data_IF_622671079645
#
_entry.id   IF_622671079645
#
_cell.length_a   1.000
_cell.length_b   1.000
_cell.length_c   1.000
_cell.angle_alpha   90.00
_cell.angle_beta   90.00
_cell.angle_gamma   90.00
#
_symmetry.space_group_name_H-M   'P 1'
#
loop_
_entity.id
_entity.type
_entity.pdbx_description
1 polymer ?
#
# COMPACT_ATOMS: atom_id res chain seq x y z
N UNK A 1 42.36 34.34 28.39
CA UNK A 1 42.46 35.15 27.05
C UNK A 1 41.94 34.33 26.32
N UNK A 2 40.72 34.98 26.13
CA UNK A 2 39.35 34.88 25.38
C UNK A 2 39.58 33.70 24.00
N UNK A 3 38.08 33.26 23.88
CA UNK A 3 37.59 33.52 22.48
C UNK A 3 38.03 32.08 21.05
N UNK A 4 37.57 30.55 21.94
CA UNK A 4 37.27 30.14 20.64
C UNK A 4 35.70 29.32 20.81
N UNK A 5 34.94 30.30 20.97
CA UNK A 5 33.36 30.03 21.00
C UNK A 5 32.45 30.58 20.55
N UNK A 6 33.10 31.30 19.53
CA UNK A 6 31.78 31.76 19.18
C UNK A 6 31.73 32.27 17.31
N UNK A 7 31.84 30.92 16.86
CA UNK A 7 31.76 30.53 15.34
C UNK A 7 30.46 29.57 15.10
N UNK A 8 29.92 29.15 16.08
CA UNK A 8 28.76 28.41 15.26
C UNK A 8 27.42 29.67 14.82
N UNK A 9 28.24 30.04 13.97
CA UNK A 9 27.08 30.48 12.84
C UNK A 9 25.36 29.23 12.46
N UNK A 10 24.76 30.03 13.70
CA UNK A 10 23.51 29.52 13.07
C UNK A 10 22.89 29.55 11.34
N UNK A 11 23.29 28.29 11.04
CA UNK A 11 22.33 28.26 9.51
C UNK A 11 20.70 28.67 9.47
N UNK A 12 20.09 29.69 9.96
CA UNK A 12 18.97 29.90 9.80
C UNK A 12 18.81 29.62 8.73
N UNK A 13 18.21 28.45 8.15
CA UNK A 13 17.98 28.27 6.83
C UNK A 13 16.19 29.13 6.73
N UNK A 14 16.21 29.90 5.56
CA UNK A 14 15.42 31.07 5.27
C UNK A 14 14.22 30.46 5.09
N UNK A 15 13.05 30.69 5.83
CA UNK A 15 11.27 29.99 5.30
C UNK A 15 11.29 29.35 4.02
N UNK A 16 11.74 30.25 2.91
CA UNK A 16 11.93 29.83 1.46
C UNK A 16 12.48 28.36 1.03
N UNK A 17 13.84 28.20 1.84
CA UNK A 17 14.70 27.52 1.44
C UNK A 17 13.88 26.15 2.18
N UNK A 18 13.35 25.92 3.07
CA UNK A 18 12.84 25.02 4.21
C UNK A 18 11.53 24.51 3.09
N UNK A 19 10.38 25.62 2.44
CA UNK A 19 10.00 25.30 1.82
C UNK A 19 10.03 24.83 0.28
N UNK A 20 11.20 25.33 -0.09
CA UNK A 20 11.45 24.63 -1.18
C UNK A 20 11.95 22.94 -1.38
N UNK A 21 12.87 22.83 -0.08
CA UNK A 21 13.20 21.28 -0.01
C UNK A 21 12.09 20.48 0.55
N UNK A 22 11.21 21.09 1.09
CA UNK A 22 9.73 20.46 1.49
C UNK A 22 9.09 20.03 -0.05
N UNK A 23 8.68 20.89 -0.50
CA UNK A 23 8.28 20.49 -1.53
C UNK A 23 9.27 20.18 -2.78
N UNK A 24 10.21 19.66 -2.59
CA UNK A 24 11.24 18.89 -3.30
C UNK A 24 11.32 17.78 -2.82
N UNK A 25 11.31 17.40 -1.85
CA UNK A 25 11.12 15.73 -0.95
C UNK A 25 9.74 15.51 -1.29
N UNK A 26 8.90 16.07 -1.35
CA UNK A 26 7.32 16.15 -1.80
C UNK A 26 6.79 15.31 -3.12
N UNK A 27 7.88 15.95 -3.91
CA UNK A 27 7.68 15.82 -5.28
C UNK A 27 8.54 13.73 -5.48
N UNK A 28 9.37 13.91 -5.05
CA UNK A 28 10.56 12.88 -5.16
C UNK A 28 9.31 11.53 -4.01
N UNK A 29 8.99 11.83 -3.25
CA UNK A 29 7.96 10.75 -2.53
C UNK A 29 6.79 10.69 -3.46
N UNK A 30 6.06 11.35 -4.19
CA UNK A 30 5.01 11.38 -5.14
C UNK A 30 5.71 10.14 -6.21
N UNK A 31 6.60 10.86 -7.09
CA UNK A 31 7.26 10.02 -7.83
C UNK A 31 7.94 8.22 -7.59
N UNK A 32 7.78 8.39 -6.26
CA UNK A 32 8.57 6.78 -6.03
C UNK A 32 6.99 6.21 -5.73
N UNK A 33 6.72 6.67 -5.14
CA UNK A 33 5.27 6.22 -4.76
C UNK A 33 4.24 5.15 -5.96
N UNK A 34 4.33 6.86 -6.85
CA UNK A 34 3.85 6.06 -8.66
C UNK A 34 4.09 5.11 -9.01
N UNK A 35 5.98 5.12 -8.86
CA UNK A 35 7.07 3.85 -9.56
C UNK A 35 6.48 2.46 -8.88
N UNK A 36 6.43 2.55 -7.05
CA UNK A 36 6.15 1.07 -6.68
C UNK A 36 4.19 0.91 -6.59
N UNK A 37 3.82 1.92 -7.08
CA UNK A 37 1.88 1.96 -7.20
C UNK A 37 1.92 0.81 -8.71
N UNK A 38 2.51 1.40 -9.49
CA UNK A 38 2.92 0.89 -10.91
C UNK A 38 3.26 -0.78 -10.77
N UNK A 39 4.11 -0.83 -10.05
CA UNK A 39 4.69 -2.53 -9.57
C UNK A 39 3.16 -3.53 -8.91
N UNK A 40 2.95 -2.38 -8.17
CA UNK A 40 1.34 -3.22 -7.56
C UNK A 40 0.48 -3.54 -8.27
N UNK A 41 -0.03 -2.93 -9.22
CA UNK A 41 -0.83 -2.68 -10.77
C UNK A 41 -0.15 -3.93 -11.07
N UNK A 42 1.18 -4.37 -11.69
CA UNK A 42 1.64 -5.43 -12.55
C UNK A 42 1.68 -6.75 -11.20
N UNK A 43 1.61 -6.39 -10.31
CA UNK A 43 0.79 -7.61 -9.34
C UNK A 43 -0.85 -8.09 -9.23
N UNK A 44 -1.51 -7.04 -9.53
CA UNK A 44 -3.38 -6.93 -10.19
C UNK A 44 -2.94 -7.57 -10.87
N UNK A 45 -3.03 -7.49 -12.18
CA UNK A 45 -2.86 -8.02 -13.74
C UNK A 45 -2.44 -9.72 -13.58
N UNK A 46 -1.07 -9.97 -12.63
CA UNK A 46 -1.58 -11.21 -12.36
C UNK A 46 -2.91 -12.26 -11.86
N UNK A 47 -3.58 -11.49 -10.94
CA UNK A 47 -4.69 -11.94 -10.25
C UNK A 47 -5.85 -11.92 -11.58
N UNK A 48 -5.71 -10.84 -12.46
CA UNK A 48 -6.81 -10.76 -12.91
C UNK A 48 -6.57 -11.92 -13.97
N UNK A 49 -5.21 -12.22 -14.53
CA UNK A 49 -5.14 -13.74 -15.16
C UNK A 49 -5.80 -14.96 -14.78
N UNK A 50 -6.01 -14.63 -13.44
CA UNK A 50 -5.99 -16.04 -12.61
C UNK A 50 -7.77 -15.88 -12.64
N UNK A 51 -8.31 -14.86 -12.93
CA UNK A 51 -9.46 -15.00 -12.63
C UNK A 51 -10.07 -14.38 -11.19
N UNK A 52 -8.84 -13.67 -10.15
CA UNK A 52 -9.24 -13.08 -9.53
C UNK A 52 -9.43 -12.06 -9.04
N UNK A 53 -10.09 -11.43 -8.14
CA UNK A 53 -10.07 -9.87 -8.14
C UNK A 53 -8.55 -8.89 -8.53
N UNK A 54 -8.54 -7.99 -9.01
CA UNK A 54 -7.56 -8.04 -9.38
C UNK A 54 -6.36 -6.91 -8.18
N UNK A 55 -6.46 -7.70 -7.36
CA UNK A 55 -5.72 -7.12 -6.19
C UNK A 55 -4.14 -6.94 -6.01
N UNK A 56 -3.55 -5.89 -5.67
CA UNK A 56 -1.74 -6.09 -6.19
C UNK A 56 -1.25 -5.62 -4.88
N UNK A 57 -0.08 -6.03 -4.46
CA UNK A 57 1.11 -5.74 -3.23
C UNK A 57 2.35 -5.49 -3.17
N UNK A 58 3.32 -4.70 -3.24
CA UNK A 58 4.50 -4.70 -2.64
C UNK A 58 4.56 -4.30 -1.77
N UNK A 59 5.41 -4.75 -1.02
CA UNK A 59 6.51 -3.98 -0.08
C UNK A 59 8.08 -3.96 -0.51
N UNK A 60 7.95 -2.74 0.33
CA UNK A 60 9.29 -2.19 -0.46
C UNK A 60 10.45 -1.70 0.84
N UNK A 61 11.57 -1.76 1.31
CA UNK A 61 13.00 -2.15 2.33
C UNK A 61 13.93 -1.21 1.77
N UNK A 62 14.47 -0.10 2.20
CA UNK A 62 15.93 0.99 1.42
C UNK A 62 15.30 0.71 -0.28
N UNK A 63 14.53 1.26 -0.48
CA UNK A 63 14.12 1.47 -2.65
C UNK A 63 13.98 -0.14 -2.77
N UNK A 64 13.98 -0.75 -2.31
CA UNK A 64 14.07 -2.14 -3.38
C UNK A 64 12.58 -2.95 -2.53
N UNK A 65 12.08 -3.33 -4.06
CA UNK A 65 11.27 -4.41 -3.27
C UNK A 65 11.18 -5.45 -3.04
N UNK A 66 10.93 -6.15 -2.03
CA UNK A 66 11.63 -7.38 -1.28
C UNK A 66 10.45 -8.35 -1.60
N UNK A 67 9.26 -8.02 -1.61
CA UNK A 67 7.99 -8.69 -1.73
C UNK A 67 6.89 -8.22 -2.64
N UNK A 68 6.15 -9.34 -2.68
CA UNK A 68 5.33 -9.20 -4.18
C UNK A 68 3.88 -10.30 -3.36
N UNK A 69 2.80 -9.64 -3.82
CA UNK A 69 1.55 -10.05 -3.56
C UNK A 69 0.66 -10.19 -4.89
N UNK A 70 -0.69 -11.22 -4.79
CA UNK A 70 -1.66 -10.88 -5.54
C UNK A 70 -2.84 -11.60 -4.70
N UNK A 71 -4.38 -11.16 -5.13
CA UNK A 71 -5.24 -12.26 -4.80
C UNK A 71 -4.87 -13.35 -5.46
N UNK A 72 -5.30 -14.53 -4.38
CA UNK A 72 -5.61 -15.57 -4.96
C UNK A 72 -6.63 -16.74 -3.94
N UNK A 73 -7.52 -15.72 -3.61
CA UNK A 73 -8.64 -16.36 -2.41
C UNK A 73 -9.20 -17.52 -3.40
N UNK A 74 -9.78 -17.50 -4.19
CA UNK A 74 -10.51 -18.57 -4.82
C UNK A 74 -8.99 -19.64 -5.62
N UNK A 75 -8.49 -19.38 -6.21
CA UNK A 75 -7.06 -20.15 -6.62
C UNK A 75 -6.77 -21.41 -5.25
N UNK A 76 -6.30 -20.84 -3.94
CA UNK A 76 -5.68 -21.02 -3.52
C UNK A 76 -6.78 -21.48 -1.86
N UNK A 77 -8.15 -21.51 -2.16
CA UNK A 77 -9.28 -22.04 -1.43
C UNK A 77 -9.05 -21.56 0.12
N UNK A 78 -8.49 -20.51 0.04
CA UNK A 78 -8.39 -20.02 1.46
C UNK A 78 -8.73 -18.18 1.61
N UNK A 79 -8.91 -17.70 2.83
CA UNK A 79 -9.57 -16.29 2.97
C UNK A 79 -7.91 -15.41 3.28
N UNK A 80 -7.04 -16.39 3.57
CA UNK A 80 -5.65 -15.67 3.84
C UNK A 80 -4.92 -15.61 2.27
N UNK A 81 -5.62 -16.11 1.35
CA UNK A 81 -5.15 -15.93 -0.26
C UNK A 81 -4.87 -14.06 -0.71
N UNK A 82 -5.07 -13.04 0.57
CA UNK A 82 -4.94 -11.94 0.11
C UNK A 82 -3.39 -11.27 -0.36
N UNK A 83 -3.63 -10.61 -1.38
CA UNK A 83 -2.31 -10.00 -1.86
C UNK A 83 -1.29 -9.44 -0.96
N UNK A 84 -1.67 -8.94 0.37
CA UNK A 84 -1.55 -7.80 1.99
C UNK A 84 -0.37 -9.24 2.43
N UNK A 85 -1.15 -10.28 2.49
CA UNK A 85 -0.84 -11.13 3.74
C UNK A 85 0.41 -11.90 2.95
N UNK A 86 0.51 -12.05 1.73
CA UNK A 86 1.02 -12.82 0.57
C UNK A 86 2.63 -12.61 0.55
N UNK A 87 2.23 -10.93 0.51
CA UNK A 87 3.48 -9.69 0.69
C UNK A 87 4.00 -9.66 1.72
N UNK A 88 3.52 -10.14 3.08
CA UNK A 88 3.51 -9.57 4.35
C UNK A 88 4.71 -10.99 4.76
N UNK A 89 4.15 -12.23 4.69
CA UNK A 89 4.63 -13.34 4.83
C UNK A 89 6.22 -13.46 3.98
N UNK A 90 6.32 -13.03 2.65
CA UNK A 90 7.14 -13.17 1.63
C UNK A 90 8.32 -12.28 2.44
N UNK A 91 8.07 -10.66 2.79
CA UNK A 91 8.88 -10.07 3.47
C UNK A 91 9.10 -10.39 4.68
N UNK A 92 8.51 -10.63 5.16
CA UNK A 92 9.45 -11.27 6.95
C UNK A 92 10.13 -12.28 6.78
N UNK A 93 9.72 -13.39 5.73
CA UNK A 93 11.46 -14.57 5.01
C UNK A 93 12.54 -13.42 4.54
N UNK A 94 12.54 -12.35 4.00
CA UNK A 94 13.58 -12.00 3.31
C UNK A 94 14.37 -10.92 4.52
N UNK A 95 13.00 -10.55 5.52
CA UNK A 95 14.20 -9.44 6.54
C UNK A 95 14.68 -10.42 7.79
N UNK A 96 14.40 -11.81 7.90
CA UNK A 96 14.32 -12.78 8.69
C UNK A 96 13.50 -12.36 10.17
N UNK A 97 13.15 -11.40 10.70
CA UNK A 97 11.90 -11.05 11.27
C UNK A 97 10.33 -10.87 10.83
N UNK A 98 9.95 -10.80 11.76
CA UNK A 98 8.00 -10.78 11.57
C UNK A 98 7.86 -9.29 11.65
N UNK A 99 8.50 -8.32 12.37
CA UNK A 99 8.70 -6.92 12.12
C UNK A 99 9.51 -6.23 10.91
N UNK A 100 8.62 -5.25 10.78
CA UNK A 100 8.38 -4.70 9.00
C UNK A 100 9.09 -2.81 9.08
N UNK A 101 9.60 -2.93 10.44
CA UNK A 101 9.40 -1.33 10.78
C UNK A 101 10.32 -0.24 9.69
N UNK A 102 11.01 -0.64 9.04
CA UNK A 102 11.65 0.15 7.90
C UNK A 102 10.76 -0.38 6.57
N UNK A 103 9.84 -0.92 6.63
CA UNK A 103 9.27 -1.34 5.18
C UNK A 103 8.17 -0.42 4.86
N UNK A 104 8.08 -0.18 3.82
CA UNK A 104 6.41 0.91 3.08
C UNK A 104 6.07 -0.04 2.35
N UNK A 105 4.68 -0.49 2.63
CA UNK A 105 3.49 -1.15 2.17
C UNK A 105 2.41 -0.68 0.87
N UNK A 106 2.64 -1.10 -0.64
CA UNK A 106 1.99 -0.51 -1.94
C UNK A 106 0.63 -1.22 -1.78
N UNK A 107 -0.65 -0.97 -2.15
CA UNK A 107 -1.69 -1.73 -2.15
C UNK A 107 -2.92 -1.20 -3.16
N UNK A 108 -2.97 -1.64 -3.96
CA UNK A 108 -3.91 -1.71 -5.12
C UNK A 108 -4.94 -0.86 -4.95
N UNK A 109 -5.69 -1.78 -3.73
CA UNK A 109 -7.06 -0.97 -2.75
C UNK A 109 -6.80 -0.90 -1.43
N UNK A 110 -7.68 -0.46 -1.34
CA UNK A 110 -7.70 -0.20 0.77
C UNK A 110 -7.85 -1.85 0.93
N UNK A 111 -7.12 -2.07 2.21
CA UNK A 111 -7.16 -3.18 2.90
C UNK A 111 -8.26 -3.37 3.31
N UNK A 112 -8.52 -4.38 3.83
CA UNK A 112 -9.50 -5.37 4.63
C UNK A 112 -9.44 -5.60 6.37
N UNK A 113 -10.16 -4.93 6.96
CA UNK A 113 -9.92 -5.93 8.55
C UNK A 113 -8.69 -6.41 8.98
N UNK A 114 -8.59 -7.91 8.02
CA UNK A 114 -7.60 -9.06 8.08
C UNK A 114 -6.55 -8.49 7.74
N UNK A 115 -6.34 -7.54 6.16
CA UNK A 115 -4.90 -6.97 6.34
C UNK A 115 -4.57 -6.05 6.74
N UNK A 116 -5.75 -5.22 7.16
CA UNK A 116 -5.16 -3.71 8.13
C UNK A 116 -4.80 -4.40 9.12
N UNK A 117 -4.99 -5.10 10.08
CA UNK A 117 -4.34 -5.72 11.01
C UNK A 117 -3.21 -6.14 10.88
N UNK A 118 -3.37 -7.28 9.78
CA UNK A 118 -1.61 -7.78 9.61
C UNK A 118 -0.47 -6.40 9.50
N UNK A 119 -1.02 -5.95 8.92
CA UNK A 119 -0.06 -4.54 8.28
C UNK A 119 0.43 -4.13 9.92
N UNK A 120 -1.14 -3.65 10.91
CA UNK A 120 -0.53 -3.11 12.24
C UNK A 120 0.80 -4.03 12.70
N UNK A 121 0.03 -5.61 12.66
CA UNK A 121 1.29 -6.14 13.67
C UNK A 121 2.28 -6.65 13.14
N UNK A 122 2.47 -6.39 12.09
CA UNK A 122 4.08 -6.70 11.21
C UNK A 122 4.51 -5.47 11.39
N UNK A 123 4.09 -4.40 11.91
CA UNK A 123 4.72 -2.91 12.44
C UNK A 123 5.43 -1.99 11.09
N UNK A 124 4.39 -2.34 10.23
CA UNK A 124 4.72 -1.25 8.94
C UNK A 124 4.50 -0.35 9.15
N UNK A 125 5.12 1.29 8.90
CA UNK A 125 4.85 2.17 9.46
C UNK A 125 4.14 3.18 8.30
N UNK A 126 4.79 2.53 6.96
CA UNK A 126 4.02 3.59 6.17
C UNK A 126 3.04 2.29 5.21
N UNK A 127 2.00 3.07 4.46
CA UNK A 127 0.54 2.16 4.03
C UNK A 127 0.48 3.32 2.59
N UNK A 128 0.69 2.83 1.68
CA UNK A 128 0.05 4.13 -0.14
C UNK A 128 -0.59 3.04 -0.43
N UNK A 129 -1.98 3.47 -0.43
CA UNK A 129 -2.97 3.39 -1.36
C UNK A 129 -3.32 3.52 -2.43
N UNK A 130 -3.51 2.56 -3.63
CA UNK A 130 -4.10 3.03 -4.89
C UNK A 130 -5.71 3.47 -4.62
N UNK A 131 -6.89 2.82 -4.72
CA UNK A 131 -7.68 2.93 -5.03
C UNK A 131 -8.76 2.69 -3.60
N UNK A 132 -9.55 3.31 -2.91
CA UNK A 132 -10.08 3.26 -1.91
C UNK A 132 -11.82 2.41 -1.11
N UNK A 133 -11.88 1.72 -0.55
CA UNK A 133 -13.10 0.46 -0.39
C UNK A 133 -14.02 0.64 0.26
N UNK A 134 -15.32 1.24 -0.32
CA UNK A 134 -16.31 1.81 0.38
C UNK A 134 -17.29 0.73 1.32
N UNK A 135 -16.73 -0.54 0.68
CA UNK A 135 -17.75 -1.86 1.12
C UNK A 135 -16.85 -2.28 2.34
N UNK A 136 -15.80 -2.36 2.64
CA UNK A 136 -14.86 -3.63 3.51
C UNK A 136 -13.41 -2.96 3.74
N UNK A 137 -13.12 -1.80 3.47
CA UNK A 137 -11.75 -0.70 3.49
C UNK A 137 -11.41 -0.49 4.93
N UNK A 138 -10.52 -0.66 5.41
CA UNK A 138 -10.09 -0.66 6.87
C UNK A 138 -8.84 0.45 7.13
N UNK A 139 -8.58 1.30 6.27
CA UNK A 139 -7.78 2.40 6.22
C UNK A 139 -8.50 4.00 6.08
N UNK A 140 -9.51 3.62 6.57
CA UNK A 140 -10.27 5.55 6.34
C UNK A 140 -11.77 4.61 5.88
N UNK A 141 -12.34 4.12 5.21
CA UNK A 141 -13.56 3.88 4.55
C UNK A 141 -14.47 3.46 5.50
N UNK A 142 -14.47 2.38 6.11
CA UNK A 142 -15.89 2.06 6.87
C UNK A 142 -15.10 1.92 8.64
N UNK A 143 -13.74 1.51 8.52
CA UNK A 143 -13.01 1.99 9.95
C UNK A 143 -11.60 2.10 9.53
N UNK A 144 -11.07 2.79 10.49
CA UNK A 144 -9.53 3.24 10.33
C UNK A 144 -8.63 2.56 11.18
N UNK A 145 -8.57 1.33 11.08
CA UNK A 145 -7.57 0.35 11.86
C UNK A 145 -6.34 0.78 11.67
N UNK A 146 -5.66 0.64 10.71
CA UNK A 146 -3.92 1.78 10.33
C UNK A 146 -3.89 2.94 11.67
N UNK A 147 -5.15 3.58 11.93
CA UNK A 147 -4.53 4.59 12.46
C UNK A 147 -5.12 4.86 13.81
N UNK A 148 -5.62 3.68 14.57
CA UNK A 148 -6.28 3.11 15.49
C UNK A 148 -5.58 3.66 16.74
N UNK A 149 -5.97 5.03 17.65
CA UNK A 149 -5.31 4.85 19.04
C UNK A 149 -5.11 4.46 19.86
N UNK A 150 -5.21 3.26 20.24
CA UNK A 150 -5.79 2.15 21.11
C UNK A 150 -5.02 1.29 20.43
N UNK A 151 -4.17 1.37 19.64
CA UNK A 151 -3.37 -0.08 19.36
C UNK A 151 -1.81 0.68 19.44
N UNK A 152 -1.01 -0.06 19.76
CA UNK A 152 0.56 0.16 20.22
C UNK A 152 1.44 0.40 18.73
N UNK A 153 0.45 0.62 17.32
CA UNK A 153 1.31 0.80 16.27
C UNK A 153 0.22 1.49 15.47
N UNK A 154 0.57 2.48 14.63
CA UNK A 154 -0.26 3.36 14.04
C UNK A 154 0.67 3.81 12.97
N UNK A 155 0.26 3.49 11.70
CA UNK A 155 0.63 3.63 10.07
C UNK A 155 0.35 5.27 9.60
N UNK A 156 1.68 5.36 8.74
CA UNK A 156 1.25 6.62 8.07
C UNK A 156 0.32 5.95 7.38
N UNK A 157 -0.16 7.27 6.71
CA UNK A 157 -1.15 6.48 5.07
C UNK A 157 -1.46 7.85 4.26
N UNK A 158 -0.75 7.32 3.05
CA UNK A 158 -1.20 8.19 2.08
C UNK A 158 -1.91 7.05 0.97
N UNK A 159 -3.01 7.84 0.30
CA UNK A 159 -3.89 7.55 -0.34
C UNK A 159 -4.28 7.82 -1.66
N UNK A 160 -4.94 7.37 -2.73
CA UNK A 160 -5.06 8.04 -4.37
C UNK A 160 -3.71 7.72 -5.00
N UNK A 161 -3.10 6.93 -4.87
CA UNK A 161 -1.89 6.81 -5.56
C UNK A 161 -2.27 6.04 -6.78
N UNK A 162 -2.39 6.83 -8.25
CA UNK A 162 -2.78 6.00 -9.02
C UNK A 162 -4.48 5.70 -9.17
N UNK A 163 -5.13 6.10 -8.18
CA UNK A 163 -6.56 6.08 -7.86
C UNK A 163 -7.22 5.59 -8.80
N UNK A 164 -7.29 6.36 -10.23
CA UNK A 164 -7.75 6.03 -11.33
C UNK A 164 -7.59 4.70 -12.15
N UNK A 165 -6.32 4.56 -12.30
CA UNK A 165 -5.64 3.35 -13.06
C UNK A 165 -6.16 1.89 -11.93
N UNK A 166 -6.38 2.45 -10.32
CA UNK A 166 -6.76 1.20 -9.19
C UNK A 166 -8.09 0.87 -9.85
N UNK A 167 -8.68 1.95 -9.48
CA UNK A 167 -10.54 1.71 -9.54
C UNK A 167 -10.80 0.87 -10.93
N UNK A 168 -10.41 1.92 -11.99
CA UNK A 168 -11.16 1.22 -13.39
C UNK A 168 -10.82 -0.31 -13.69
N UNK A 169 -9.72 -0.65 -13.00
CA UNK A 169 -8.84 -2.05 -13.06
C UNK A 169 -10.03 -3.03 -12.50
N UNK A 170 -10.95 -3.00 -11.07
CA UNK A 170 -11.35 -3.14 -10.36
C UNK A 170 -12.83 -3.45 -10.71
N UNK A 171 -13.18 -1.68 -11.52
CA UNK A 171 -14.88 -1.64 -11.90
C UNK A 171 -14.62 -2.54 -13.16
N UNK A 172 -14.00 -2.53 -13.96
CA UNK A 172 -14.03 -3.17 -15.51
C UNK A 172 -14.28 -4.64 -14.78
N UNK A 173 -13.26 -5.48 -14.30
CA UNK A 173 -13.13 -6.86 -13.54
C UNK A 173 -14.75 -7.35 -12.98
N UNK A 174 -15.60 -6.14 -12.26
CA UNK A 174 -16.44 -6.60 -11.93
C UNK A 174 -17.60 -6.51 -13.32
N UNK A 175 -18.01 -6.07 -13.96
CA UNK A 175 -18.12 -5.77 -14.74
C UNK A 175 -18.52 -7.12 -16.17
N UNK A 176 -17.33 -7.35 -15.89
CA UNK A 176 -17.08 -8.54 -17.01
C UNK A 176 -17.75 -9.79 -15.71
N UNK A 177 -17.41 -9.82 -14.72
CA UNK A 177 -18.21 -10.78 -14.04
C UNK A 177 -19.35 -10.69 -13.97
N UNK A 178 -20.42 -9.55 -13.85
CA UNK A 178 -21.75 -9.84 -14.28
C UNK A 178 -22.20 -10.13 -15.43
N UNK A 179 -21.21 -9.82 -16.49
CA UNK A 179 -22.00 -10.20 -17.77
C UNK A 179 -21.36 -11.31 -17.69
N UNK A 180 -20.47 -12.52 -17.91
CA UNK A 180 -20.90 -13.62 -17.68
C UNK A 180 -21.61 -14.21 -16.90
N UNK A 181 -21.70 -14.04 -15.48
CA UNK A 181 -23.10 -14.58 -14.72
C UNK A 181 -24.32 -14.35 -15.44
N UNK A 182 -24.72 -13.33 -16.28
CA UNK A 182 -26.16 -13.12 -16.80
C UNK A 182 -25.75 -14.23 -17.84
N UNK A 183 -25.13 -14.01 -18.91
CA UNK A 183 -25.29 -15.32 -19.76
C UNK A 183 -25.32 -16.96 -19.61
N UNK A 184 -24.47 -17.01 -18.62
CA UNK A 184 -24.99 -18.55 -17.60
C UNK A 184 -26.43 -18.72 -17.40
N UNK A 185 -27.49 -17.39 -17.04
CA UNK A 185 -28.44 -18.00 -16.61
C UNK A 185 -29.73 -17.44 -17.55
N UNK A 186 -29.24 -16.83 -18.83
CA UNK A 186 -30.26 -17.39 -19.65
C UNK A 186 -30.41 -19.09 -20.00
N UNK A 187 -31.64 -19.41 -19.76
CA UNK A 187 -31.84 -20.88 -20.33
C UNK A 187 -31.79 -20.89 -21.86
N UNK A 188 -31.25 -21.79 -22.20
CA UNK A 188 -31.18 -22.75 -23.85
C UNK A 188 -32.35 -23.12 -24.47
#
# INVERSE_FOLDING_TARGET
>A
SCSFLERLSFFIFSPLAISRQIYYNNSIMNELDTKYMKEAIKQAKKAEKLKEVPIGCVIVYQDKIIARGYNRRNTDKTTLGHAEITAIKKASRVIGDWRLEDCTIYITLEPCQMCAGAIVQARIPRVVIGSMNPKAGCGGSVLNILQMEQFNHRCEVTRGVLEEECSTMLSSFFKQLRQEKAKRREPS
#
